data_IF_487538839427
#
_entry.id   IF_487538839427
#
_cell.length_a   1.000
_cell.length_b   1.000
_cell.length_c   1.000
_cell.angle_alpha   90.00
_cell.angle_beta   90.00
_cell.angle_gamma   90.00
#
_symmetry.space_group_name_H-M   'P 1'
#
loop_
_entity.id
_entity.type
_entity.pdbx_description
1 polymer ?
#
# COMPACT_ATOMS: atom_id res chain seq x y z
N UNK A 1 20.42 3.04 17.33
CA UNK A 1 20.27 2.96 16.39
C UNK A 1 18.67 2.22 16.48
N UNK A 2 17.61 2.91 15.93
CA UNK A 2 16.07 2.32 15.42
C UNK A 2 16.20 0.89 14.75
N UNK A 3 16.04 0.10 14.85
CA UNK A 3 15.39 -1.22 13.99
C UNK A 3 14.50 -0.77 12.63
N UNK A 4 15.29 -0.61 11.45
CA UNK A 4 13.62 -0.57 10.45
C UNK A 4 13.06 -1.73 10.87
N UNK A 5 11.49 -0.88 10.34
CA UNK A 5 10.42 -1.88 10.32
C UNK A 5 10.52 -3.42 8.50
N UNK A 6 10.84 -2.64 7.88
CA UNK A 6 11.53 -3.53 6.83
C UNK A 6 12.95 -2.78 5.68
N UNK A 7 13.70 -3.85 5.89
CA UNK A 7 14.93 -3.58 4.84
C UNK A 7 14.96 -4.29 3.58
N UNK A 8 15.84 -3.93 2.66
CA UNK A 8 15.75 -4.53 1.61
C UNK A 8 17.31 -4.76 1.41
N UNK A 9 17.89 -5.30 1.22
CA UNK A 9 19.71 -5.34 1.33
C UNK A 9 20.05 -5.87 -0.20
N UNK A 10 20.61 -5.56 -1.20
CA UNK A 10 20.84 -5.70 -2.35
C UNK A 10 20.17 -6.98 -3.26
N UNK A 11 18.47 -6.09 -2.95
CA UNK A 11 17.58 -7.33 -3.29
C UNK A 11 17.24 -7.48 -5.16
N UNK A 12 17.27 -8.35 -5.30
CA UNK A 12 17.58 -8.93 -6.71
C UNK A 12 16.33 -9.99 -7.25
N UNK A 13 15.72 -10.15 -8.13
CA UNK A 13 14.77 -10.86 -9.02
C UNK A 13 15.02 -11.39 -10.58
N UNK A 14 15.16 -12.07 -10.55
CA UNK A 14 15.51 -12.73 -12.16
C UNK A 14 14.36 -13.47 -12.30
N UNK A 15 13.40 -13.43 -13.33
CA UNK A 15 12.34 -14.80 -13.59
C UNK A 15 12.89 -15.52 -15.13
N UNK A 16 12.73 -16.73 -14.96
CA UNK A 16 12.94 -17.69 -16.06
C UNK A 16 14.49 -17.30 -16.30
N UNK A 17 14.61 -17.16 -17.64
CA UNK A 17 15.75 -17.19 -18.42
C UNK A 17 15.78 -15.76 -18.56
N UNK A 18 15.44 -14.67 -18.27
CA UNK A 18 15.35 -13.15 -18.48
C UNK A 18 16.89 -12.59 -18.47
N UNK A 19 17.29 -12.50 -19.46
CA UNK A 19 18.85 -11.78 -18.91
C UNK A 19 18.54 -10.30 -18.01
N UNK A 20 17.13 -9.64 -18.40
CA UNK A 20 17.18 -8.41 -17.52
C UNK A 20 16.37 -9.06 -16.42
N UNK A 21 17.08 -8.47 -15.22
CA UNK A 21 16.47 -8.54 -13.86
C UNK A 21 14.82 -7.44 -13.47
N UNK A 22 14.08 -8.43 -13.28
CA UNK A 22 12.69 -7.65 -12.72
C UNK A 22 12.82 -6.66 -11.67
N UNK A 23 13.81 -7.17 -10.51
CA UNK A 23 14.29 -6.04 -9.35
C UNK A 23 15.44 -6.44 -9.87
N UNK A 24 16.71 -5.48 -9.40
CA UNK A 24 17.72 -5.19 -9.72
C UNK A 24 18.78 -4.40 -8.42
N UNK A 25 19.47 -5.27 -7.58
CA UNK A 25 19.92 -4.99 -6.60
C UNK A 25 19.11 -3.33 -5.57
N UNK A 26 18.08 -3.45 -5.18
CA UNK A 26 17.37 -2.63 -4.48
C UNK A 26 17.90 -2.63 -3.63
N UNK A 27 18.27 -1.49 -2.72
CA UNK A 27 18.61 -0.94 -1.23
C UNK A 27 17.28 -0.20 -0.77
N UNK A 28 16.62 -0.29 0.24
CA UNK A 28 15.64 -0.05 0.57
C UNK A 28 14.84 -0.02 1.89
N UNK A 29 14.95 1.01 3.07
CA UNK A 29 14.50 0.82 4.24
C UNK A 29 13.01 1.66 4.55
N UNK A 30 12.11 0.99 5.01
CA UNK A 30 11.35 1.84 6.12
C UNK A 30 11.28 1.59 7.48
N UNK A 31 11.13 2.75 8.03
CA UNK A 31 11.30 3.16 9.67
C UNK A 31 9.77 2.72 10.10
N UNK A 32 10.04 2.21 11.37
CA UNK A 32 8.41 2.53 12.37
C UNK A 32 7.73 3.47 12.04
N UNK A 33 6.62 2.82 12.05
CA UNK A 33 5.69 4.39 11.46
C UNK A 33 5.47 5.00 10.20
N UNK A 34 6.64 5.02 9.23
CA UNK A 34 6.42 5.42 8.16
C UNK A 34 5.52 4.87 6.84
N UNK A 35 5.49 5.52 6.01
CA UNK A 35 4.39 4.91 5.35
C UNK A 35 5.80 5.55 4.10
N UNK A 36 5.88 4.19 3.33
CA UNK A 36 6.95 4.06 2.15
C UNK A 36 6.03 4.12 0.86
N UNK A 37 5.78 4.77 -0.09
CA UNK A 37 5.16 4.58 -1.42
C UNK A 37 6.53 3.89 -2.56
N UNK A 38 6.18 3.08 -3.01
CA UNK A 38 6.82 2.48 -4.10
C UNK A 38 6.12 3.09 -5.81
N UNK A 39 6.91 3.72 -6.39
CA UNK A 39 6.13 4.54 -7.44
C UNK A 39 6.47 3.96 -8.68
N UNK A 40 6.27 4.45 -10.19
CA UNK A 40 6.86 4.07 -11.32
C UNK A 40 5.99 3.16 -12.35
N UNK A 41 6.18 3.02 -13.61
CA UNK A 41 5.43 2.53 -14.82
C UNK A 41 5.34 1.36 -14.35
N UNK A 42 4.77 0.60 -15.52
CA UNK A 42 4.22 -0.50 -15.63
C UNK A 42 5.50 -1.70 -15.39
N UNK A 43 5.20 -2.99 -15.05
CA UNK A 43 6.74 -3.61 -15.36
C UNK A 43 8.06 -3.04 -14.34
N UNK A 44 8.14 -2.24 -14.08
CA UNK A 44 9.12 -1.58 -13.17
C UNK A 44 9.76 -2.18 -12.13
N UNK A 45 8.97 -3.11 -11.71
CA UNK A 45 9.40 -4.54 -10.39
C UNK A 45 8.53 -4.01 -9.07
N UNK A 46 7.97 -2.97 -8.92
CA UNK A 46 7.04 -2.49 -7.64
C UNK A 46 6.07 -3.52 -7.01
N UNK A 47 5.41 -4.56 -7.82
CA UNK A 47 4.74 -5.72 -6.82
C UNK A 47 5.69 -7.16 -6.60
N UNK A 48 6.66 -6.86 -8.16
CA UNK A 48 7.09 -8.14 -7.53
C UNK A 48 8.14 -7.57 -6.11
N UNK A 49 8.91 -6.19 -6.09
CA UNK A 49 9.50 -6.13 -4.59
C UNK A 49 8.51 -6.31 -3.33
N UNK A 50 7.26 -5.96 -3.40
CA UNK A 50 6.33 -6.13 -2.45
C UNK A 50 6.11 -7.77 -2.17
N UNK A 51 6.07 -8.50 -3.08
CA UNK A 51 5.61 -9.91 -2.97
C UNK A 51 6.81 -10.59 -2.20
N UNK A 52 8.10 -10.31 -2.65
CA UNK A 52 9.38 -10.44 -1.72
C UNK A 52 9.15 -10.33 -0.64
N UNK A 53 8.97 -8.90 0.04
CA UNK A 53 8.60 -8.42 1.60
C UNK A 53 8.07 -9.52 2.30
N UNK A 54 7.18 -10.15 1.48
CA UNK A 54 6.03 -11.25 2.17
C UNK A 54 6.72 -12.57 1.50
N UNK A 55 7.44 -12.74 0.93
CA UNK A 55 8.14 -14.21 0.62
C UNK A 55 7.27 -14.97 -0.10
N UNK A 56 6.66 -13.97 -1.03
CA UNK A 56 5.26 -14.90 -1.87
C UNK A 56 5.62 -15.11 -3.01
N UNK A 57 7.36 -14.49 -3.51
CA UNK A 57 8.43 -14.73 -4.83
C UNK A 57 9.63 -14.88 -3.85
N UNK A 58 10.18 -15.66 -3.81
CA UNK A 58 11.83 -15.38 -3.35
C UNK A 58 12.51 -14.85 -4.34
N UNK A 59 14.04 -14.23 -3.57
CA UNK A 59 14.74 -12.95 -4.57
C UNK A 59 15.42 -14.26 -4.97
N UNK A 60 16.27 -13.90 -6.14
CA UNK A 60 17.07 -14.66 -6.48
C UNK A 60 18.77 -14.67 -6.00
N UNK A 61 18.94 -13.39 -5.38
CA UNK A 61 20.02 -13.00 -4.43
C UNK A 61 19.45 -11.53 -3.64
N UNK A 62 20.36 -11.06 -2.30
CA UNK A 62 19.89 -9.92 -1.51
C UNK A 62 18.75 -10.51 -0.65
N UNK A 63 18.70 -9.81 0.70
CA UNK A 63 17.80 -10.22 1.11
C UNK A 63 16.75 -9.19 1.70
N UNK A 64 16.01 -10.00 2.35
CA UNK A 64 14.95 -9.17 3.27
C UNK A 64 15.15 -9.34 4.82
N UNK A 65 14.45 -8.01 5.70
CA UNK A 65 13.83 -8.27 7.12
C UNK A 65 13.12 -7.58 7.48
N UNK A 66 12.10 -8.09 8.35
CA UNK A 66 11.10 -7.38 8.89
C UNK A 66 11.48 -7.29 10.07
N UNK A 67 11.35 -6.58 11.25
CA UNK A 67 11.50 -5.81 12.47
C UNK A 67 13.38 -6.32 12.70
N UNK A 68 13.72 -6.41 11.65
CA UNK A 68 15.32 -6.91 11.97
C UNK A 68 15.72 -8.33 11.47
N UNK A 69 14.85 -8.76 11.73
CA UNK A 69 14.93 -10.74 11.49
C UNK A 69 14.40 -10.58 9.87
N UNK A 70 15.26 -11.65 9.50
CA UNK A 70 15.38 -11.92 7.88
C UNK A 70 14.24 -12.98 7.61
N UNK A 71 14.05 -12.97 6.48
CA UNK A 71 12.26 -13.69 6.22
C UNK A 71 12.75 -14.92 6.14
N UNK A 72 13.76 -14.91 5.48
CA UNK A 72 14.56 -16.57 5.20
C UNK A 72 14.57 -17.42 6.36
N UNK A 73 14.37 -17.28 7.67
CA UNK A 73 15.43 -17.71 8.80
C UNK A 73 13.60 -17.97 9.51
N UNK A 74 12.23 -17.67 9.47
CA UNK A 74 10.99 -17.77 9.65
C UNK A 74 10.60 -18.56 8.96
N UNK A 75 9.09 -18.71 9.40
CA UNK A 75 8.37 -19.81 8.85
C UNK A 75 7.45 -18.99 7.87
N UNK A 76 7.24 -19.04 6.49
CA UNK A 76 6.76 -18.69 5.47
C UNK A 76 5.17 -18.35 5.78
N UNK A 77 4.53 -19.11 6.34
CA UNK A 77 3.29 -18.90 6.76
C UNK A 77 3.07 -17.96 8.37
N UNK A 78 4.20 -18.26 9.03
CA UNK A 78 4.10 -17.55 10.34
C UNK A 78 3.99 -15.55 9.83
N UNK A 79 5.15 -15.82 9.10
CA UNK A 79 5.52 -14.22 8.40
C UNK A 79 4.57 -13.53 7.94
N UNK A 80 3.56 -14.55 6.90
CA UNK A 80 2.61 -13.91 6.60
C UNK A 80 1.23 -13.39 7.32
N UNK A 81 1.10 -13.70 8.65
CA UNK A 81 0.31 -14.13 9.35
C UNK A 81 0.61 -12.52 10.16
N UNK A 82 1.76 -12.38 10.43
CA UNK A 82 2.29 -11.18 11.10
C UNK A 82 2.34 -9.65 10.33
N UNK A 83 2.35 -10.33 8.91
CA UNK A 83 2.21 -9.02 8.22
C UNK A 83 0.46 -8.25 7.30
N UNK A 84 0.33 -7.42 7.56
CA UNK A 84 -1.11 -7.19 6.97
C UNK A 84 -0.51 -6.92 5.53
N UNK A 85 -1.98 -7.38 4.69
CA UNK A 85 -1.60 -7.51 3.13
C UNK A 85 -3.10 -6.83 2.62
N UNK A 86 -2.78 -5.63 2.21
CA UNK A 86 -4.32 -4.96 1.23
C UNK A 86 -3.78 -5.05 -0.49
N UNK A 87 -4.79 -6.43 -1.18
CA UNK A 87 -4.40 -6.72 -2.26
C UNK A 87 -5.00 -5.73 -2.99
N UNK A 88 -4.80 -5.67 -4.72
CA UNK A 88 -5.17 -5.20 -5.52
C UNK A 88 -6.27 -5.22 -5.84
N UNK A 89 -7.94 -4.93 -6.11
CA UNK A 89 -9.39 -5.71 -6.00
C UNK A 89 -9.52 -5.91 -4.97
N UNK A 90 -9.33 -5.59 -3.61
CA UNK A 90 -9.80 -6.08 -2.79
C UNK A 90 -9.72 -7.35 -1.74
N UNK A 91 -9.98 -8.17 -2.57
CA UNK A 91 -9.49 -9.70 -2.52
C UNK A 91 -10.37 -10.28 -1.45
N UNK A 92 -11.50 -9.95 -1.28
CA UNK A 92 -12.83 -10.17 0.13
C UNK A 92 -12.82 -12.21 -0.84
N UNK A 93 -12.68 -12.95 0.21
CA UNK A 93 -13.47 -14.22 -0.22
C UNK A 93 -15.68 -14.11 -0.42
N UNK A 94 -15.94 -14.18 -1.56
CA UNK A 94 -17.18 -13.87 -2.11
C UNK A 94 -18.15 -14.78 -0.94
N UNK A 95 -17.84 -16.32 -0.84
CA UNK A 95 -18.89 -17.20 0.47
C UNK A 95 -18.80 -16.78 1.77
N UNK A 96 -17.84 -15.62 2.24
CA UNK A 96 -17.29 -15.44 3.63
C UNK A 96 -18.42 -13.89 3.84
N UNK A 97 -18.90 -13.84 4.88
CA UNK A 97 -19.41 -13.01 5.32
C UNK A 97 -18.19 -11.09 5.95
N UNK A 98 -18.85 -10.57 6.18
CA UNK A 98 -17.75 -9.72 6.23
C UNK A 98 -16.98 -9.67 7.90
N UNK A 99 -17.52 -10.24 8.96
CA UNK A 99 -17.10 -10.68 9.66
C UNK A 99 -15.88 -12.06 9.85
N UNK A 100 -16.48 -12.33 9.46
CA UNK A 100 -15.36 -14.03 8.76
C UNK A 100 -14.00 -13.23 7.85
N UNK A 101 -14.81 -12.52 6.96
CA UNK A 101 -13.36 -12.00 5.95
C UNK A 101 -12.43 -10.83 6.54
N UNK A 102 -12.86 -10.22 7.73
CA UNK A 102 -11.73 -9.58 9.06
C UNK A 102 -11.28 -10.75 9.44
N UNK A 103 -12.15 -11.71 10.13
CA UNK A 103 -11.91 -12.41 11.34
C UNK A 103 -11.03 -13.78 10.80
N UNK A 104 -10.30 -14.21 9.42
CA UNK A 104 -9.96 -14.99 8.90
C UNK A 104 -8.38 -15.79 9.82
N UNK A 105 -7.47 -14.37 9.16
CA UNK A 105 -6.25 -14.49 9.95
C UNK A 105 -6.46 -15.25 11.41
N UNK A 106 -7.11 -13.92 12.38
CA UNK A 106 -7.08 -14.73 13.50
C UNK A 106 -7.77 -15.84 13.77
N UNK A 107 -8.59 -16.77 12.84
CA UNK A 107 -9.05 -18.09 13.11
C UNK A 107 -7.75 -18.85 13.05
N UNK A 108 -6.66 -18.50 11.91
CA UNK A 108 -5.76 -18.91 11.65
C UNK A 108 -4.95 -18.88 12.41
N UNK A 109 -4.99 -18.08 13.43
CA UNK A 109 -3.91 -17.60 14.66
C UNK A 109 -4.48 -18.50 15.77
N UNK A 110 -5.12 -19.22 15.76
CA UNK A 110 -5.98 -19.96 16.57
C UNK A 110 -6.62 -19.07 17.93
N UNK A 111 -7.00 -17.73 17.33
CA UNK A 111 -8.14 -16.96 18.29
C UNK A 111 -9.45 -17.49 18.67
N UNK A 112 -9.75 -17.37 20.41
CA UNK A 112 -10.87 -17.52 20.29
C UNK A 112 -12.26 -17.41 19.67
N UNK A 113 -13.51 -17.63 19.21
CA UNK A 113 -14.50 -16.97 19.00
C UNK A 113 -14.72 -15.96 19.23
N UNK A 114 -14.94 -15.44 20.75
CA UNK A 114 -15.41 -14.52 21.48
C UNK A 114 -14.14 -13.66 21.09
N UNK A 115 -12.71 -13.55 21.84
CA UNK A 115 -11.76 -12.58 20.89
C UNK A 115 -11.52 -12.59 19.31
N UNK A 116 -12.58 -13.24 18.58
CA UNK A 116 -12.23 -12.72 17.47
C UNK A 116 -13.54 -11.95 17.04
N UNK A 117 -14.39 -12.24 17.75
CA UNK A 117 -16.12 -11.25 17.78
C UNK A 117 -15.62 -9.78 18.04
N UNK A 118 -14.84 -9.65 19.24
CA UNK A 118 -15.09 -8.49 19.43
C UNK A 118 -13.87 -7.54 18.94
N UNK A 119 -12.78 -8.39 18.53
CA UNK A 119 -11.68 -7.54 17.34
C UNK A 119 -12.62 -7.18 16.23
N UNK A 120 -13.14 -7.93 15.35
CA UNK A 120 -14.23 -7.90 14.39
C UNK A 120 -14.71 -6.38 14.50
N UNK A 121 -15.71 -6.46 15.68
CA UNK A 121 -16.33 -5.33 15.78
C UNK A 121 -15.68 -3.81 15.88
N UNK A 122 -14.23 -4.20 17.13
CA UNK A 122 -13.89 -3.15 17.08
C UNK A 122 -13.11 -2.33 15.72
N UNK A 123 -12.74 -3.61 14.51
CA UNK A 123 -11.42 -3.48 13.10
C UNK A 123 -12.80 -2.58 12.76
N UNK A 124 -14.10 -3.13 12.35
CA UNK A 124 -15.15 -2.39 11.61
C UNK A 124 -15.84 -1.15 11.86
N UNK A 125 -16.02 -1.06 13.58
CA UNK A 125 -15.91 0.48 14.11
C UNK A 125 -14.79 1.60 13.38
N UNK A 126 -13.78 0.93 13.60
CA UNK A 126 -12.35 2.18 12.96
C UNK A 126 -12.62 2.02 11.55
N UNK A 127 -13.10 1.73 10.69
CA UNK A 127 -13.38 1.76 9.51
C UNK A 127 -14.20 2.27 8.89
N UNK A 128 -15.48 2.88 9.64
CA UNK A 128 -16.58 3.27 9.52
C UNK A 128 -17.80 2.32 9.39
N UNK A 129 -17.76 1.26 9.46
CA UNK A 129 -18.65 0.24 9.12
C UNK A 129 -19.20 -0.44 10.45
N UNK A 130 -20.22 0.15 10.98
CA UNK A 130 -20.70 -0.62 12.23
C UNK A 130 -21.41 -1.76 12.01
N UNK A 131 -20.71 -2.48 13.03
CA UNK A 131 -20.71 -3.94 13.01
C UNK A 131 -21.99 -4.75 13.24
N UNK A 132 -23.17 -4.33 13.99
CA UNK A 132 -24.39 -4.40 14.19
C UNK A 132 -25.07 -4.71 12.81
N UNK A 133 -24.54 -3.65 11.66
CA UNK A 133 -25.52 -3.60 10.05
C UNK A 133 -24.80 -4.30 9.45
N UNK A 134 -23.07 -4.12 9.23
CA UNK A 134 -22.21 -5.11 8.38
C UNK A 134 -21.73 -5.92 8.50
N UNK A 135 -21.67 -6.68 9.47
CA UNK A 135 -21.00 -7.71 9.84
C UNK A 135 -20.82 -9.06 9.17
N UNK A 136 -22.75 -9.54 9.40
CA UNK A 136 -22.93 -10.75 8.65
C UNK A 136 -23.61 -10.58 7.12
N UNK A 137 -22.93 -9.45 6.85
CA UNK A 137 -23.29 -9.15 4.74
C UNK A 137 -22.51 -9.64 3.92
N UNK A 138 -22.76 -10.21 3.03
CA UNK A 138 -21.68 -11.09 1.91
C UNK A 138 -20.87 -9.29 1.19
N UNK A 139 -19.68 -9.78 0.38
CA UNK A 139 -19.27 -8.86 -0.41
C UNK A 139 -19.96 -8.05 -1.59
N UNK A 140 -20.82 -8.88 -1.64
CA UNK A 140 -21.44 -8.99 -2.80
C UNK A 140 -22.58 -7.60 -2.38
N UNK A 141 -23.27 -7.46 -1.42
CA UNK A 141 -23.88 -6.61 -0.59
C UNK A 141 -23.45 -4.65 -0.35
N UNK A 142 -21.97 -4.84 -0.63
CA UNK A 142 -21.02 -3.64 -0.24
C UNK A 142 -20.94 -2.76 -1.66
N UNK A 143 -20.99 -1.48 -1.33
CA UNK A 143 -20.47 -0.84 -2.27
C UNK A 143 -18.59 -1.16 -2.67
N UNK A 144 -18.05 -0.49 -3.40
CA UNK A 144 -16.45 -1.25 -3.73
C UNK A 144 -15.92 0.10 -2.30
N UNK A 145 -16.06 0.79 -2.13
CA UNK A 145 -15.60 1.47 -1.05
C UNK A 145 -15.56 1.03 0.23
N UNK A 146 -16.75 0.00 0.43
CA UNK A 146 -17.42 -0.44 1.67
C UNK A 146 -16.34 -1.75 1.49
N UNK A 147 -16.14 -2.15 0.25
CA UNK A 147 -15.20 -3.79 0.48
C UNK A 147 -13.75 -3.12 0.83
N UNK A 148 -13.23 -2.26 0.31
CA UNK A 148 -12.13 -1.84 0.57
C UNK A 148 -11.89 -1.50 1.87
N UNK A 149 -12.60 -1.02 2.89
CA UNK A 149 -12.17 -0.56 4.22
C UNK A 149 -12.71 -1.89 4.54
N UNK A 150 -13.22 -2.93 4.86
CA UNK A 150 -13.02 -4.53 5.00
C UNK A 150 -11.95 -4.87 4.63
N UNK A 151 -11.24 -4.95 3.42
CA UNK A 151 -10.12 -5.22 3.47
C UNK A 151 -8.76 -4.82 4.48
N UNK A 152 -9.29 -3.32 4.86
CA UNK A 152 -8.25 -2.97 5.13
C UNK A 152 -8.39 -3.50 6.89
N UNK A 153 -9.51 -3.69 7.23
CA UNK A 153 -9.78 -4.09 8.48
C UNK A 153 -9.19 -5.13 8.63
N UNK A 154 -9.43 -6.28 7.78
CA UNK A 154 -8.76 -7.70 7.69
C UNK A 154 -7.36 -7.39 7.70
N UNK A 155 -6.41 -6.56 7.05
CA UNK A 155 -4.85 -6.24 6.87
C UNK A 155 -4.68 -6.09 8.37
N UNK A 156 -5.38 -4.94 9.39
CA UNK A 156 -4.91 -5.15 10.78
C UNK A 156 -5.55 -5.85 11.53
N UNK A 157 -5.97 -6.88 11.44
CA UNK A 157 -6.81 -8.25 12.19
C UNK A 157 -6.00 -8.30 13.16
N UNK A 158 -4.88 -8.76 12.63
CA UNK A 158 -3.63 -9.54 13.10
C UNK A 158 -2.97 -8.94 14.44
N UNK A 159 -2.80 -6.97 14.23
CA UNK A 159 -2.35 -6.77 14.66
C UNK A 159 -0.51 -6.29 14.29
N UNK A 160 -0.68 -6.31 12.44
CA UNK A 160 0.55 -6.72 12.20
C UNK A 160 2.03 -5.36 12.60
N UNK A 161 2.70 -5.83 12.44
CA UNK A 161 3.71 -5.33 12.81
C UNK A 161 4.19 -4.33 11.37
N UNK A 162 3.54 -4.42 10.28
CA UNK A 162 4.09 -4.06 8.95
C UNK A 162 2.47 -3.87 8.13
N UNK A 163 2.14 -3.34 7.19
CA UNK A 163 1.41 -3.15 6.27
C UNK A 163 1.66 -2.92 4.80
N UNK A 164 0.87 -4.41 3.86
CA UNK A 164 1.83 -4.34 2.79
C UNK A 164 0.35 -3.88 1.98
N UNK A 165 0.73 -2.85 0.55
CA UNK A 165 -0.90 -2.11 0.21
C UNK A 165 -0.13 -2.00 -1.43
N UNK A 166 -1.15 -3.03 -2.39
CA UNK A 166 -0.82 -3.24 -3.80
C UNK A 166 -1.49 -2.93 -4.40
N UNK A 167 -1.71 -1.40 -4.95
CA UNK A 167 -2.55 -0.84 -5.82
C UNK A 167 -4.01 -0.58 -4.64
N UNK A 168 -4.37 -0.42 -4.04
CA UNK A 168 -4.94 -0.41 -2.52
C UNK A 168 -6.69 0.35 -3.04
N UNK A 169 -6.48 1.81 -3.53
CA UNK A 169 -7.02 2.93 -4.03
C UNK A 169 -7.55 2.48 -6.05
N UNK A 170 -7.03 2.19 -6.41
CA UNK A 170 -7.02 1.83 -8.06
C UNK A 170 -8.02 1.87 -8.57
N UNK A 171 -8.79 0.88 -8.03
CA UNK A 171 -10.44 0.27 -8.81
C UNK A 171 -11.72 1.29 -7.93
N UNK A 172 -11.22 2.45 -7.19
CA UNK A 172 -12.12 3.23 -7.02
C UNK A 172 -12.72 4.64 -7.28
N UNK A 173 -13.52 5.14 -7.37
CA UNK A 173 -14.31 6.22 -8.02
C UNK A 173 -13.77 7.54 -6.94
N UNK A 174 -13.50 8.84 -7.70
CA UNK A 174 -12.39 9.81 -7.29
C UNK A 174 -13.14 10.52 -5.66
N UNK A 175 -14.15 10.50 -5.85
CA UNK A 175 -14.68 11.34 -4.25
C UNK A 175 -14.54 9.85 -3.16
N UNK A 176 -15.00 8.17 -3.44
CA UNK A 176 -14.58 7.75 -2.92
C UNK A 176 -13.11 7.47 -2.39
N UNK A 177 -12.63 7.49 -3.15
CA UNK A 177 -10.83 7.05 -3.11
C UNK A 177 -10.24 8.25 -2.11
N UNK A 178 -10.32 9.59 -2.68
CA UNK A 178 -10.29 10.70 -1.71
C UNK A 178 -10.66 10.54 -0.06
N UNK A 179 -11.65 10.57 -0.32
CA UNK A 179 -12.46 10.01 1.46
C UNK A 179 -11.61 8.84 1.97
N UNK A 180 -11.34 7.41 1.33
CA UNK A 180 -10.95 6.33 2.02
C UNK A 180 -9.45 7.07 2.03
N UNK A 181 -8.39 7.75 1.39
CA UNK A 181 -7.29 7.86 1.17
C UNK A 181 -6.54 8.74 2.78
N UNK A 182 -8.04 9.41 3.05
CA UNK A 182 -8.03 10.95 4.27
C UNK A 182 -7.75 10.03 5.31
N UNK A 183 -8.83 9.29 5.45
CA UNK A 183 -9.30 8.05 6.93
C UNK A 183 -7.85 7.31 7.02
N UNK A 184 -7.29 6.44 6.02
CA UNK A 184 -6.05 5.69 6.08
C UNK A 184 -5.61 6.49 6.69
N UNK A 185 -5.06 7.85 6.12
CA UNK A 185 -3.76 8.20 6.43
C UNK A 185 -4.31 8.59 8.07
N UNK A 186 -5.14 8.99 8.71
CA UNK A 186 -5.66 9.41 9.79
C UNK A 186 -5.23 8.11 10.72
N UNK A 187 -6.18 6.46 10.48
CA UNK A 187 -5.84 5.75 11.02
C UNK A 187 -4.71 5.07 11.26
N UNK A 188 -3.46 5.29 10.07
CA UNK A 188 -2.17 5.20 9.93
C UNK A 188 -1.23 5.73 11.18
N UNK A 189 -1.57 7.08 10.85
CA UNK A 189 -0.89 8.02 12.35
C UNK A 189 -1.21 7.81 13.30
N UNK A 190 -2.89 7.54 14.16
CA UNK A 190 -3.39 6.96 15.16
C UNK A 190 -2.86 5.82 15.92
N UNK A 191 -2.49 4.63 14.57
CA UNK A 191 -1.74 3.36 14.99
C UNK A 191 -0.37 3.67 14.83
N UNK A 192 0.51 4.56 14.19
CA UNK A 192 1.64 4.22 14.05
C UNK A 192 2.27 2.92 13.37
N UNK A 193 1.48 2.68 12.33
CA UNK A 193 1.82 1.56 11.65
C UNK A 193 2.87 1.98 10.23
N UNK A 194 3.85 1.06 10.22
CA UNK A 194 4.91 1.20 9.11
C UNK A 194 4.37 0.79 7.97
N UNK A 195 3.82 1.23 7.23
CA UNK A 195 2.88 0.88 5.72
C UNK A 195 4.25 0.74 4.50
N UNK A 196 4.07 0.09 3.36
CA UNK A 196 4.66 -0.29 1.92
C UNK A 196 3.42 -0.22 0.74
N UNK A 197 3.56 1.03 0.44
CA UNK A 197 1.98 1.38 -0.52
C UNK A 197 2.99 1.32 -2.26
N UNK A 198 2.50 0.59 -2.65
CA UNK A 198 2.63 0.17 -4.21
C UNK A 198 1.56 0.84 -5.11
N UNK A 199 1.56 2.53 -5.73
CA UNK A 199 0.86 2.67 -6.68
C UNK A 199 1.66 3.00 -7.88
N UNK A 200 1.03 3.26 -9.49
CA UNK A 200 1.29 4.02 -10.25
C UNK A 200 0.89 5.47 -10.06
N UNK A 201 0.12 5.79 -8.99
CA UNK A 201 -0.96 7.30 -8.85
C UNK A 201 0.66 8.23 -8.70
N UNK A 202 1.31 9.33 -8.75
CA UNK A 202 1.79 9.76 -7.91
C UNK A 202 1.38 10.61 -7.16
N UNK A 203 0.76 11.34 -7.26
CA UNK A 203 -0.82 12.20 -6.54
C UNK A 203 -1.03 11.47 -5.10
N UNK A 204 -1.47 10.30 -5.26
CA UNK A 204 -1.60 8.98 -4.36
C UNK A 204 -0.37 9.02 -3.75
N UNK A 205 0.72 8.80 -3.95
CA UNK A 205 2.24 8.92 -3.37
C UNK A 205 2.50 10.18 -2.26
N UNK A 206 2.22 11.49 -3.24
CA UNK A 206 2.70 12.74 -2.50
C UNK A 206 1.48 12.86 -1.36
N UNK A 207 0.42 12.51 -1.65
CA UNK A 207 -0.32 12.95 -0.17
C UNK A 207 -0.32 11.76 0.81
N UNK A 208 0.19 10.35 0.61
CA UNK A 208 0.02 9.71 1.97
C UNK A 208 1.28 9.12 2.19
N UNK A 209 2.51 9.12 1.57
CA UNK A 209 3.52 9.08 1.39
C UNK A 209 4.78 9.96 2.43
N UNK A 210 5.49 9.74 3.69
CA UNK A 210 6.17 10.16 4.12
C UNK A 210 7.70 10.25 3.53
N UNK A 211 8.17 9.27 3.00
CA UNK A 211 8.99 9.20 1.28
C UNK A 211 8.60 8.07 0.20
N UNK A 212 9.13 8.55 -0.76
CA UNK A 212 8.55 7.91 -1.78
C UNK A 212 10.08 7.26 -2.58
N UNK A 213 9.56 5.86 -2.95
CA UNK A 213 10.90 5.16 -4.21
C UNK A 213 10.39 5.05 -5.51
N UNK A 214 11.23 5.76 -6.16
CA UNK A 214 11.14 5.47 -7.59
C UNK A 214 11.57 4.93 -8.36
N UNK A 215 10.93 3.40 -9.15
CA UNK A 215 11.40 2.58 -9.14
C UNK A 215 11.11 2.74 -10.69
N UNK A 216 12.27 2.46 -11.55
CA UNK A 216 12.67 2.45 -12.96
C UNK A 216 13.52 1.05 -13.36
N UNK A 217 12.64 0.22 -14.37
CA UNK A 217 13.57 -0.73 -14.73
C UNK A 217 14.13 -1.69 -14.08
N UNK A 218 13.27 -1.82 -12.57
CA UNK A 218 14.28 -3.09 -12.02
C UNK A 218 14.84 -2.24 -10.45
N UNK A 219 15.09 -0.99 -10.91
CA UNK A 219 16.00 -0.31 -10.12
C UNK A 219 15.65 0.87 -9.28
N UNK A 220 16.05 1.55 -8.02
CA UNK A 220 15.86 2.50 -7.53
C UNK A 220 15.91 3.79 -8.14
N UNK A 221 15.55 4.70 -8.88
CA UNK A 221 16.04 5.67 -9.51
C UNK A 221 15.81 6.44 -8.34
N UNK A 222 15.40 7.03 -7.62
CA UNK A 222 15.04 8.49 -6.38
C UNK A 222 14.54 7.93 -5.44
N UNK A 223 14.95 7.92 -4.05
CA UNK A 223 14.21 7.99 -2.48
C UNK A 223 14.23 9.51 -2.00
N UNK A 224 13.33 9.83 -1.74
CA UNK A 224 12.98 11.17 -1.07
C UNK A 224 11.92 11.16 -0.45
N UNK A 225 11.30 12.01 0.41
CA UNK A 225 10.42 13.04 0.62
C UNK A 225 9.73 13.53 -0.24
N UNK A 226 8.18 13.50 -0.66
CA UNK A 226 7.58 14.46 -1.78
C UNK A 226 7.99 16.24 -1.81
N UNK A 227 8.15 16.50 -0.72
CA UNK A 227 9.01 17.93 -1.48
C UNK A 227 10.34 17.91 -1.85
N UNK A 228 11.01 16.96 -1.54
CA UNK A 228 12.42 16.91 -2.50
C UNK A 228 12.05 16.54 -3.69
N UNK A 229 11.16 15.42 -3.79
CA UNK A 229 10.93 14.46 -5.21
C UNK A 229 10.27 15.57 -5.99
N UNK A 230 9.69 16.67 -5.63
CA UNK A 230 8.76 17.78 -6.13
C UNK A 230 9.58 18.82 -6.88
N UNK A 231 10.67 18.68 -6.34
CA UNK A 231 11.88 20.33 -6.40
C UNK A 231 13.07 19.88 -6.81
N UNK A 232 13.06 18.63 -6.61
CA UNK A 232 14.88 18.27 -7.22
C UNK A 232 15.01 16.97 -7.64
N UNK A 233 14.52 16.37 -8.98
CA UNK A 233 13.92 15.68 -9.32
C UNK A 233 15.56 15.35 -9.95
N UNK A 234 16.17 13.65 -9.69
CA UNK A 234 17.37 13.48 -10.27
C UNK A 234 17.41 12.88 -11.98
N UNK A 235 16.63 12.78 -12.62
CA UNK A 235 16.94 12.27 -13.68
C UNK A 235 15.45 12.59 -14.66
N UNK A 236 14.93 12.23 -16.05
CA UNK A 236 14.24 13.14 -16.67
C UNK A 236 13.04 12.31 -16.77
N UNK A 237 13.20 10.76 -16.06
CA UNK A 237 11.79 10.10 -15.89
C UNK A 237 11.45 10.41 -14.86
N UNK A 238 11.89 10.84 -13.44
CA UNK A 238 11.41 11.15 -12.06
C UNK A 238 10.89 12.46 -12.61
N UNK A 239 11.34 13.33 -13.38
CA UNK A 239 10.72 14.62 -13.74
C UNK A 239 9.36 14.28 -14.25
N UNK A 240 9.18 13.34 -15.30
CA UNK A 240 8.29 12.81 -15.65
C UNK A 240 6.98 12.42 -14.93
N UNK A 241 7.28 11.89 -14.24
CA UNK A 241 6.53 10.97 -13.38
C UNK A 241 5.49 12.09 -12.57
N UNK A 242 6.68 13.37 -12.11
CA UNK A 242 6.01 14.29 -11.43
C UNK A 242 5.25 15.25 -11.96
N UNK A 243 5.54 15.87 -13.11
CA UNK A 243 5.18 16.54 -14.17
C UNK A 243 3.67 15.90 -14.74
N UNK A 244 3.27 14.94 -14.89
CA UNK A 244 1.83 14.63 -15.69
C UNK A 244 0.70 15.38 -14.37
N UNK A 245 0.91 14.73 -13.05
CA UNK A 245 -0.04 15.80 -12.10
C UNK A 245 -0.68 16.68 -12.12
N UNK A 246 0.72 17.65 -12.23
CA UNK A 246 0.73 18.93 -12.08
C UNK A 246 0.23 19.86 -13.33
N UNK A 247 0.75 19.04 -14.79
CA UNK A 247 0.11 19.09 -15.91
C UNK A 247 -1.21 19.50 -16.19
N UNK A 248 -2.03 18.78 -15.87
CA UNK A 248 -3.18 18.32 -15.18
C UNK A 248 -3.88 19.28 -14.32
N UNK A 249 -3.16 19.73 -13.29
CA UNK A 249 -3.51 20.58 -12.49
C UNK A 249 -3.90 22.18 -12.66
N UNK A 250 -2.51 22.75 -13.31
CA UNK A 250 -2.21 23.57 -14.64
C UNK A 250 -3.03 24.08 -15.82
N UNK A 251 -3.42 22.99 -16.17
CA UNK A 251 -4.52 23.05 -17.10
C UNK A 251 -5.92 23.68 -16.91
N UNK A 252 -6.30 22.97 -15.60
CA UNK A 252 -7.76 22.79 -14.90
C UNK A 252 -7.71 24.36 -14.36
N UNK A 253 -6.71 24.80 -13.53
CA UNK A 253 -6.34 26.18 -13.21
C UNK A 253 -6.56 27.33 -14.43
N UNK A 254 -5.98 27.26 -15.70
CA UNK A 254 -5.87 27.89 -16.61
C UNK A 254 -7.36 27.97 -17.10
N UNK A 255 -8.10 27.40 -17.35
CA UNK A 255 -10.01 27.16 -17.82
C UNK A 255 -10.29 27.45 -16.33
N UNK A 256 -9.93 27.55 -15.37
CA UNK A 256 -10.79 28.56 -14.61
C UNK A 256 -10.68 29.89 -14.80
N UNK A 257 -9.35 30.35 -14.32
CA UNK A 257 -9.01 31.96 -15.02
C UNK A 257 -9.14 32.59 -15.71
N UNK A 258 -9.20 31.66 -17.47
CA UNK A 258 -9.47 31.72 -18.42
C UNK A 258 -11.22 32.28 -18.95
N UNK A 259 -11.86 31.53 -17.86
CA UNK A 259 -13.17 32.13 -17.82
C UNK A 259 -13.29 33.57 -16.90
N UNK A 260 -12.57 33.88 -16.63
CA UNK A 260 -12.83 35.34 -15.75
C UNK A 260 -12.62 36.67 -16.70
N UNK A 261 -11.87 36.23 -17.76
CA UNK A 261 -11.70 37.69 -18.46
C UNK A 261 -12.30 37.36 -20.04
N UNK A 262 -13.12 36.71 -20.44
CA UNK A 262 -14.20 36.39 -21.59
C UNK A 262 -15.47 36.99 -21.16
N UNK A 263 -16.23 37.59 -20.24
CA UNK A 263 -17.55 38.39 -19.64
C UNK A 263 -17.81 39.68 -19.76
N UNK A 264 -17.19 40.51 -20.49
CA UNK A 264 -17.23 41.74 -20.41
C UNK A 264 -17.10 42.33 -22.03
N UNK A 265 -18.40 41.88 -22.74
CA UNK A 265 -18.83 42.90 -24.58
C UNK A 265 -20.44 42.51 -24.50
#
# INVERSE_FOLDING_TARGET
>A
MHVPAIELVSLTKCFGNSVEPAVNSVDLSVAQGEVLAIVGGSGSGKTTTLKMINRLIEPTSGSVKVMGEDVTNVDPVGLRRSIGYAFQGVGLFPHMSVGQNVGVTLQLLGWTKNSIIERVNELLTMVDLPADEYRDRLPSELSGGQQQRVGFARALASKPQAILMDEPFGALDPITRDALQQEFRSLQKKLELSVVLVTHDMSEAVLLADRIAVMHKGELAQVASPQVLLTSPVNAYVAQLIDTPRRHSDFIESLLHGKASGGAR
#
